data_IF_306640818952
#
_entry.id   IF_306640818952
#
_cell.length_a   1.000
_cell.length_b   1.000
_cell.length_c   1.000
_cell.angle_alpha   90.00
_cell.angle_beta   90.00
_cell.angle_gamma   90.00
#
_symmetry.space_group_name_H-M   'P 1'
#
loop_
_entity.id
_entity.type
_entity.pdbx_description
1 polymer ?
#
# COMPACT_ATOMS: atom_id res chain seq x y z
N UNK A 1 -7.61 -37.49 34.87
CA UNK A 1 -7.25 -36.34 35.61
C UNK A 1 -5.59 -37.27 35.53
N UNK A 2 -4.66 -36.83 34.93
CA UNK A 2 -3.24 -37.62 34.68
C UNK A 2 -2.59 -38.00 36.23
N UNK A 3 -2.17 -38.68 36.57
CA UNK A 3 -1.54 -39.10 37.93
C UNK A 3 -0.16 -39.49 37.60
N UNK A 4 0.88 -38.73 38.44
CA UNK A 4 1.95 -39.44 38.69
C UNK A 4 2.75 -40.54 39.07
N UNK A 5 3.71 -40.94 38.74
CA UNK A 5 4.00 -41.96 39.17
C UNK A 5 3.91 -42.18 40.70
N UNK A 6 4.27 -40.76 41.41
CA UNK A 6 4.35 -39.98 42.83
C UNK A 6 2.67 -40.32 43.80
N UNK A 7 1.84 -40.59 42.58
CA UNK A 7 0.27 -40.38 43.11
C UNK A 7 -0.43 -39.48 43.57
N UNK A 8 0.65 -37.96 43.10
CA UNK A 8 -0.13 -36.65 42.71
C UNK A 8 -1.22 -36.17 41.66
N UNK A 9 -2.45 -35.90 41.74
CA UNK A 9 -2.96 -35.45 40.72
C UNK A 9 -2.32 -34.13 39.88
N UNK A 10 -1.93 -33.67 40.44
CA UNK A 10 -1.56 -31.92 39.66
C UNK A 10 -0.25 -32.08 39.31
N UNK A 11 -0.80 -32.10 37.66
CA UNK A 11 0.84 -31.22 36.72
C UNK A 11 0.78 -30.26 35.99
N UNK A 12 1.47 -29.88 36.34
CA UNK A 12 2.22 -28.28 35.68
C UNK A 12 2.69 -28.70 33.91
N UNK A 13 1.89 -27.74 33.22
CA UNK A 13 2.12 -27.76 32.05
C UNK A 13 2.76 -26.79 31.40
N UNK A 14 3.87 -26.95 30.84
CA UNK A 14 5.21 -26.44 30.36
C UNK A 14 4.80 -26.03 28.29
N UNK A 15 5.07 -24.58 28.38
CA UNK A 15 4.23 -24.11 26.56
C UNK A 15 5.23 -25.34 25.51
N UNK A 16 6.39 -26.29 25.94
CA UNK A 16 6.59 -27.24 25.16
C UNK A 16 6.52 -28.62 25.25
N UNK A 17 5.68 -28.95 25.60
CA UNK A 17 4.44 -30.25 25.83
C UNK A 17 4.87 -30.95 26.96
N UNK A 18 5.71 -30.30 27.82
CA UNK A 18 6.35 -31.36 28.59
C UNK A 18 5.26 -31.01 30.46
N UNK A 19 5.13 -31.92 30.71
CA UNK A 19 4.43 -31.91 32.29
C UNK A 19 5.43 -32.39 33.19
N UNK A 20 5.51 -30.97 34.30
CA UNK A 20 6.13 -31.52 35.79
C UNK A 20 4.81 -31.48 36.49
N UNK A 21 5.53 -32.52 37.38
CA UNK A 21 4.83 -33.21 38.73
C UNK A 21 5.15 -32.10 39.72
N UNK A 22 4.12 -31.46 40.13
CA UNK A 22 4.23 -29.91 41.25
C UNK A 22 4.65 -31.06 42.48
N UNK A 23 4.49 -32.11 43.04
CA UNK A 23 4.79 -33.06 44.14
C UNK A 23 6.39 -33.21 44.03
N UNK A 24 6.70 -34.13 43.08
CA UNK A 24 8.28 -34.69 42.59
C UNK A 24 9.16 -34.33 41.79
N UNK A 25 8.92 -33.41 41.20
CA UNK A 25 9.41 -32.62 40.06
C UNK A 25 9.77 -33.35 38.98
N UNK A 26 8.74 -34.65 38.85
CA UNK A 26 9.38 -35.86 37.42
C UNK A 26 9.18 -34.96 36.39
N UNK A 27 9.66 -34.49 35.13
CA UNK A 27 9.16 -34.58 34.01
C UNK A 27 8.55 -35.16 33.19
N UNK A 28 7.54 -35.41 32.57
CA UNK A 28 6.85 -35.85 31.87
C UNK A 28 6.45 -35.59 30.29
N UNK A 29 7.45 -36.18 29.66
CA UNK A 29 7.40 -36.59 28.42
C UNK A 29 6.64 -37.26 27.83
N UNK A 30 5.93 -36.21 26.21
CA UNK A 30 4.89 -37.08 25.53
C UNK A 30 3.54 -36.88 26.05
N UNK A 31 3.06 -35.81 26.18
CA UNK A 31 1.74 -35.96 26.75
C UNK A 31 0.99 -35.44 25.40
N UNK A 32 -0.15 -35.71 24.87
CA UNK A 32 -0.54 -35.15 23.60
C UNK A 32 -1.25 -33.90 24.15
N UNK A 33 -0.64 -32.99 23.36
CA UNK A 33 -1.06 -31.37 23.13
C UNK A 33 -2.65 -31.26 23.88
N UNK A 34 -3.21 -31.16 25.01
CA UNK A 34 -4.39 -30.97 24.79
C UNK A 34 -4.66 -29.29 24.99
N UNK A 35 -4.91 -28.83 23.64
CA UNK A 35 -4.67 -27.10 23.37
C UNK A 35 -6.23 -26.75 23.96
N UNK A 36 -5.77 -26.12 24.96
CA UNK A 36 -7.32 -25.48 25.46
C UNK A 36 -7.97 -24.59 24.36
N UNK A 37 -9.19 -25.63 24.15
CA UNK A 37 -10.50 -25.02 22.90
C UNK A 37 -10.25 -23.85 23.10
N UNK A 38 -10.31 -22.74 24.16
CA UNK A 38 -10.12 -21.16 24.08
C UNK A 38 -9.10 -20.26 23.12
N UNK A 39 -7.81 -20.93 22.75
CA UNK A 39 -7.23 -20.83 21.93
C UNK A 39 -7.36 -20.41 20.35
N UNK A 40 -8.62 -21.43 20.09
CA UNK A 40 -9.29 -20.75 18.80
C UNK A 40 -9.68 -19.74 18.58
N UNK A 41 -9.58 -18.61 19.40
CA UNK A 41 -10.87 -17.31 19.32
C UNK A 41 -9.79 -15.94 19.30
N UNK A 42 -8.03 -16.38 19.53
CA UNK A 42 -7.44 -15.31 18.91
C UNK A 42 -8.06 -15.83 18.10
N UNK A 43 -8.03 -14.46 17.07
CA UNK A 43 -8.03 -14.14 15.69
C UNK A 43 -6.38 -14.46 14.93
N UNK A 44 -6.28 -15.60 14.58
CA UNK A 44 -4.95 -16.10 14.41
C UNK A 44 -4.44 -14.65 13.50
N UNK A 45 -4.12 -13.49 13.30
CA UNK A 45 -3.98 -12.80 12.62
C UNK A 45 -3.40 -12.94 11.74
N UNK A 46 -4.68 -12.86 10.91
CA UNK A 46 -4.56 -13.29 9.42
C UNK A 46 -3.64 -12.65 8.47
N UNK A 47 -2.39 -13.28 8.55
CA UNK A 47 -1.25 -12.46 8.02
C UNK A 47 -1.97 -11.99 6.75
N UNK A 48 -1.68 -10.75 6.90
CA UNK A 48 -2.53 -9.55 6.07
C UNK A 48 -1.80 -10.12 4.81
N UNK A 49 -2.58 -10.91 4.17
CA UNK A 49 -1.41 -11.03 2.38
C UNK A 49 -1.20 -9.54 1.89
N UNK A 50 0.18 -10.06 1.95
CA UNK A 50 0.54 -8.36 1.18
C UNK A 50 -0.03 -8.56 -0.29
N UNK A 51 -0.65 -7.48 -0.70
CA UNK A 51 -1.10 -7.36 -1.96
C UNK A 51 -0.25 -6.04 -2.14
N UNK A 52 -0.51 -5.17 -3.73
CA UNK A 52 0.10 -4.47 -4.45
C UNK A 52 -0.65 -3.57 -3.64
N UNK A 53 -2.13 -3.22 -4.19
CA UNK A 53 -3.21 -2.48 -4.07
C UNK A 53 -3.35 -1.98 -2.65
N UNK A 54 -3.33 -3.03 -1.80
CA UNK A 54 -3.12 -2.53 0.21
C UNK A 54 -2.01 -1.48 -0.06
N UNK A 55 -1.30 -1.61 -0.37
CA UNK A 55 0.37 -0.87 -0.18
C UNK A 55 0.24 0.48 -1.06
N UNK A 56 -0.61 0.30 -2.04
CA UNK A 56 -0.78 1.95 -2.93
C UNK A 56 -1.85 2.63 -2.50
N UNK A 57 -2.97 2.07 -1.50
CA UNK A 57 -4.19 2.44 -0.98
C UNK A 57 -3.22 3.31 0.46
N UNK A 58 -2.06 2.61 1.23
CA UNK A 58 -1.51 3.31 1.75
C UNK A 58 -0.45 4.43 1.56
N UNK A 59 0.24 4.57 0.28
CA UNK A 59 0.81 5.83 -0.18
C UNK A 59 0.19 6.93 -0.55
N UNK A 60 -1.20 6.47 -1.07
CA UNK A 60 -2.63 7.03 -1.44
C UNK A 60 -3.16 7.97 -0.07
N UNK A 61 -3.73 7.14 1.32
CA UNK A 61 -3.80 7.52 2.50
C UNK A 61 -2.64 8.59 2.49
N UNK A 62 -1.40 8.38 2.56
CA UNK A 62 -0.32 9.14 2.81
C UNK A 62 -0.52 10.38 2.20
N UNK A 63 -0.35 10.52 0.84
CA UNK A 63 -0.74 11.63 0.04
C UNK A 63 -2.26 12.95 0.32
N UNK A 64 -3.36 12.37 1.33
CA UNK A 64 -4.49 12.67 1.23
C UNK A 64 -4.72 13.07 2.72
N UNK A 65 -3.29 12.91 3.59
CA UNK A 65 -3.19 13.55 4.50
C UNK A 65 -3.85 12.71 5.72
N UNK A 66 -4.90 11.38 5.59
CA UNK A 66 -5.36 10.53 6.37
C UNK A 66 -4.41 9.41 6.76
N UNK A 67 -3.58 10.68 7.85
CA UNK A 67 -2.61 9.45 9.08
C UNK A 67 -2.82 10.26 10.40
N UNK A 68 -2.40 9.48 10.92
CA UNK A 68 -2.29 10.01 12.22
C UNK A 68 -0.96 10.46 12.66
N UNK A 69 -0.82 12.16 13.49
CA UNK A 69 -0.02 12.41 14.07
C UNK A 69 1.32 11.73 14.44
N UNK A 70 0.54 10.64 15.33
CA UNK A 70 1.92 9.69 15.68
C UNK A 70 2.60 8.95 14.91
N UNK A 71 2.52 9.37 13.42
CA UNK A 71 3.06 8.40 12.11
C UNK A 71 4.22 9.32 11.54
N UNK A 72 4.51 10.38 12.22
CA UNK A 72 5.66 11.82 12.31
C UNK A 72 6.21 11.46 13.82
N UNK A 73 7.55 11.10 13.58
CA UNK A 73 7.95 10.97 14.60
C UNK A 73 8.60 12.57 15.79
N UNK A 74 8.05 12.25 16.83
CA UNK A 74 7.64 13.35 17.61
C UNK A 74 8.61 14.76 18.03
N UNK A 75 10.49 13.88 17.55
CA UNK A 75 11.92 14.52 17.41
C UNK A 75 11.54 15.19 16.39
N UNK A 76 10.50 14.80 15.16
CA UNK A 76 10.41 15.69 13.61
C UNK A 76 9.28 16.79 14.07
N UNK A 77 8.44 16.62 14.56
CA UNK A 77 7.73 17.67 15.19
C UNK A 77 8.43 19.00 16.08
N UNK A 78 9.11 17.96 17.32
CA UNK A 78 10.27 19.45 18.08
C UNK A 78 11.29 19.97 16.91
N UNK A 79 11.60 19.37 16.08
CA UNK A 79 12.55 20.29 15.44
C UNK A 79 12.31 20.89 13.93
N UNK A 80 11.23 20.41 13.65
CA UNK A 80 10.32 21.44 12.94
C UNK A 80 9.76 23.04 14.00
N UNK A 81 9.06 22.55 14.50
CA UNK A 81 8.40 23.79 15.59
C UNK A 81 9.29 24.70 16.12
N UNK A 82 10.41 24.32 16.66
CA UNK A 82 11.63 25.32 17.11
C UNK A 82 12.48 26.08 15.88
N UNK A 83 12.02 25.92 14.41
CA UNK A 83 12.58 26.64 13.65
C UNK A 83 11.44 27.01 12.62
N UNK A 84 10.25 27.05 13.00
CA UNK A 84 9.51 28.07 12.43
C UNK A 84 9.06 29.31 12.39
N UNK A 85 8.25 29.62 12.04
CA UNK A 85 7.27 29.69 11.30
C UNK A 85 7.67 29.30 9.49
N UNK A 86 6.71 29.00 8.86
CA UNK A 86 7.29 28.14 7.43
C UNK A 86 6.35 29.37 6.34
N UNK A 87 6.69 29.83 5.74
CA UNK A 87 6.01 30.31 4.48
C UNK A 87 5.76 29.51 3.14
N UNK A 88 6.37 28.02 3.66
CA UNK A 88 6.43 27.74 1.62
C UNK A 88 6.95 26.25 2.19
N UNK A 89 6.31 25.37 0.98
CA UNK A 89 7.06 24.09 1.13
C UNK A 89 8.34 23.99 0.92
N UNK A 90 9.21 24.51 0.08
CA UNK A 90 10.35 24.84 0.05
C UNK A 90 11.45 24.69 1.50
N UNK A 91 10.94 25.67 2.42
CA UNK A 91 11.38 26.00 3.67
C UNK A 91 11.37 24.63 4.20
N UNK A 92 10.19 24.00 4.48
CA UNK A 92 10.11 22.64 5.45
C UNK A 92 10.88 21.30 4.76
N UNK A 93 10.92 21.73 3.27
CA UNK A 93 11.97 20.65 2.99
C UNK A 93 13.49 20.74 3.12
N UNK A 94 13.72 21.86 2.59
CA UNK A 94 15.39 22.25 3.34
C UNK A 94 15.77 21.92 4.57
N UNK A 95 14.63 22.24 5.93
CA UNK A 95 14.47 21.99 7.38
C UNK A 95 15.02 20.41 7.30
N UNK A 96 14.22 20.18 6.81
CA UNK A 96 13.68 18.44 7.03
C UNK A 96 15.20 18.33 6.03
N UNK A 97 15.99 18.47 5.30
CA UNK A 97 17.08 17.77 4.61
C UNK A 97 18.43 18.03 5.35
N UNK A 98 18.18 19.50 6.13
CA UNK A 98 19.42 19.22 7.10
C UNK A 98 19.39 18.77 7.95
N UNK A 99 17.85 18.22 8.62
CA UNK A 99 17.85 17.56 9.91
C UNK A 99 18.72 16.27 9.83
N UNK A 100 19.06 15.61 8.96
CA UNK A 100 19.34 14.37 8.80
C UNK A 100 18.33 13.13 9.62
N UNK A 101 16.95 13.65 9.13
CA UNK A 101 16.07 12.77 9.49
C UNK A 101 15.48 11.67 8.94
N UNK A 102 15.03 10.75 9.42
CA UNK A 102 14.86 9.29 8.49
C UNK A 102 13.77 9.42 7.38
N UNK A 103 14.28 8.85 6.32
CA UNK A 103 13.73 9.36 4.55
C UNK A 103 12.37 8.82 4.89
N UNK A 104 11.65 8.35 5.69
CA UNK A 104 10.10 8.18 6.23
C UNK A 104 9.42 8.90 6.39
N UNK A 105 9.86 9.84 7.31
CA UNK A 105 9.41 11.89 7.19
C UNK A 105 8.61 12.28 5.66
N UNK A 106 9.26 12.27 4.88
CA UNK A 106 9.21 13.07 3.45
C UNK A 106 8.02 11.94 3.02
N UNK A 107 7.40 10.79 2.95
CA UNK A 107 6.40 10.12 2.67
C UNK A 107 4.73 10.96 3.83
N UNK A 108 5.07 11.70 4.53
CA UNK A 108 4.42 12.86 5.71
C UNK A 108 4.38 14.07 5.68
N UNK A 109 4.82 14.67 4.52
CA UNK A 109 4.76 15.74 4.32
C UNK A 109 3.43 16.36 3.97
N UNK A 110 2.27 15.94 3.48
CA UNK A 110 1.13 17.22 3.62
C UNK A 110 0.54 16.88 4.68
N UNK A 111 0.83 15.83 5.49
CA UNK A 111 0.23 16.30 7.08
C UNK A 111 1.19 17.23 7.62
N UNK A 112 2.74 17.19 7.40
CA UNK A 112 3.17 18.18 8.21
C UNK A 112 2.54 19.61 8.03
N UNK A 113 3.18 19.60 6.64
CA UNK A 113 2.52 21.14 5.94
C UNK A 113 1.05 21.48 6.47
N UNK A 114 0.21 20.55 6.55
CA UNK A 114 -1.41 21.15 6.79
C UNK A 114 -1.57 21.59 8.58
N UNK A 115 0.04 20.93 9.27
CA UNK A 115 0.01 21.03 10.57
C UNK A 115 0.78 22.00 11.17
N UNK A 116 1.63 22.75 10.02
CA UNK A 116 2.80 23.94 10.18
C UNK A 116 1.71 25.01 9.80
N UNK A 117 0.69 24.86 9.14
CA UNK A 117 -0.21 25.78 8.23
C UNK A 117 0.91 26.47 6.90
N UNK A 118 1.39 25.95 6.27
CA UNK A 118 2.05 25.84 5.10
C UNK A 118 1.40 25.92 4.19
N UNK A 119 0.71 26.54 3.56
CA UNK A 119 0.07 26.87 2.55
C UNK A 119 -1.44 26.16 2.74
N UNK A 120 -2.04 25.96 1.34
CA UNK A 120 -3.85 25.14 1.56
C UNK A 120 -2.81 23.54 1.03
N UNK A 121 -2.82 22.92 1.84
CA UNK A 121 -2.16 21.27 1.18
C UNK A 121 -3.90 20.73 0.47
N UNK A 122 -3.74 20.56 -0.58
CA UNK A 122 -5.15 19.78 -1.64
C UNK A 122 -5.63 18.70 -0.79
N UNK A 123 -6.99 18.37 -1.02
CA UNK A 123 -7.19 17.05 -0.17
C UNK A 123 -8.07 16.36 -1.52
N UNK A 124 -7.72 15.12 -1.97
CA UNK A 124 -8.62 14.13 -2.66
C UNK A 124 -9.84 13.59 -1.84
N UNK A 125 -10.70 14.03 -2.99
CA UNK A 125 -12.04 13.55 -2.38
C UNK A 125 -12.42 11.78 -2.41
N UNK A 126 -13.43 11.76 -2.52
CA UNK A 126 -14.20 9.97 -2.30
C UNK A 126 -13.63 9.35 -3.94
N UNK A 127 -14.43 10.46 -4.71
CA UNK A 127 -14.22 9.72 -6.23
C UNK A 127 -13.08 9.58 -6.97
N UNK A 128 -11.97 10.59 -6.53
CA UNK A 128 -10.70 10.94 -7.14
C UNK A 128 -9.49 9.72 -6.28
N UNK A 129 -10.26 9.38 -5.20
CA UNK A 129 -9.40 8.42 -3.94
C UNK A 129 -9.96 7.05 -4.97
N UNK A 130 -10.91 6.90 -5.18
CA UNK A 130 -11.91 5.81 -6.41
C UNK A 130 -11.12 5.28 -7.30
N UNK A 131 -10.86 6.76 -7.97
CA UNK A 131 -10.33 6.87 -9.51
C UNK A 131 -9.11 6.01 -9.65
N UNK A 132 -8.31 6.84 -8.53
CA UNK A 132 -6.92 6.43 -8.59
C UNK A 132 -6.65 4.61 -7.89
N UNK A 133 -7.47 4.64 -7.12
CA UNK A 133 -7.58 2.66 -6.76
C UNK A 133 -7.95 2.33 -8.35
N UNK A 134 -8.58 2.23 -8.91
CA UNK A 134 -9.06 1.71 -10.26
C UNK A 134 -7.96 1.95 -11.32
N UNK A 135 -7.43 3.15 -11.87
CA UNK A 135 -6.23 3.20 -12.53
C UNK A 135 -4.84 2.29 -11.78
N UNK A 136 -4.81 2.24 -10.51
CA UNK A 136 -3.43 1.43 -9.98
C UNK A 136 -3.93 -0.11 -10.23
N UNK A 137 -5.01 -0.52 -10.32
CA UNK A 137 -5.35 -2.12 -10.39
C UNK A 137 -4.89 -2.33 -11.64
N UNK A 138 -4.94 -1.17 -12.99
CA UNK A 138 -4.57 -1.26 -14.41
C UNK A 138 -3.28 -1.69 -14.39
N UNK A 139 -2.75 -0.84 -13.80
CA UNK A 139 -1.01 -1.07 -13.38
C UNK A 139 -0.73 -2.48 -13.13
N UNK A 140 -1.36 -2.58 -11.82
CA UNK A 140 -0.98 -4.06 -10.94
C UNK A 140 -1.22 -5.14 -12.09
N UNK A 141 -1.95 -4.75 -13.10
CA UNK A 141 -2.61 -6.00 -13.64
C UNK A 141 -1.39 -6.39 -14.77
N UNK A 142 -1.27 -5.67 -15.42
CA UNK A 142 -0.28 -5.06 -16.44
C UNK A 142 1.26 -5.80 -15.54
N UNK A 143 1.85 -5.01 -14.60
CA UNK A 143 3.05 -5.57 -13.92
C UNK A 143 3.14 -6.59 -13.51
N UNK A 144 2.07 -8.02 -13.68
CA UNK A 144 1.96 -9.10 -12.68
C UNK A 144 3.33 -9.67 -12.83
N UNK A 145 4.12 -10.32 -12.17
CA UNK A 145 5.21 -11.44 -12.00
C UNK A 145 4.75 -12.38 -13.12
N UNK A 146 6.32 -12.43 -13.70
CA UNK A 146 7.87 -11.93 -12.98
C UNK A 146 8.34 -10.09 -13.59
N UNK A 147 7.01 -9.52 -13.94
CA UNK A 147 7.61 -8.43 -14.44
C UNK A 147 8.04 -7.52 -13.44
N UNK A 148 9.15 -6.63 -13.97
CA UNK A 148 9.49 -5.60 -12.33
C UNK A 148 8.28 -4.82 -12.24
N UNK A 149 7.99 -4.52 -11.29
CA UNK A 149 6.91 -3.54 -10.98
C UNK A 149 7.76 -2.00 -10.82
N UNK A 150 6.99 -1.10 -10.93
CA UNK A 150 7.16 0.26 -11.12
C UNK A 150 7.21 1.06 -9.31
N UNK A 151 8.24 1.88 -9.45
CA UNK A 151 8.08 2.56 -7.36
C UNK A 151 6.89 3.12 -7.41
N UNK A 152 5.95 2.69 -6.18
CA UNK A 152 4.80 2.92 -6.07
C UNK A 152 4.40 4.39 -5.53
N UNK A 153 5.55 5.61 -5.29
CA UNK A 153 5.73 6.84 -5.79
C UNK A 153 5.46 7.66 -6.68
N UNK A 154 5.95 7.23 -8.00
CA UNK A 154 5.75 7.14 -9.24
C UNK A 154 4.54 6.54 -9.94
N UNK A 155 4.19 5.52 -9.43
CA UNK A 155 2.57 5.21 -9.54
C UNK A 155 1.94 6.08 -9.21
N UNK A 156 2.00 6.43 -8.00
CA UNK A 156 0.94 7.54 -7.13
C UNK A 156 1.04 9.08 -8.34
N UNK A 157 2.38 9.37 -8.21
CA UNK A 157 2.43 10.85 -9.00
C UNK A 157 2.01 10.97 -10.86
N UNK A 158 2.39 9.15 -11.34
CA UNK A 158 1.69 9.36 -12.70
C UNK A 158 -0.18 9.32 -13.03
N UNK A 159 -0.58 8.63 -11.72
CA UNK A 159 -2.47 8.52 -11.52
C UNK A 159 -2.43 9.86 -11.34
N UNK A 160 -2.45 10.52 -9.99
CA UNK A 160 -2.50 11.93 -10.26
C UNK A 160 -2.85 13.30 -11.14
N UNK A 161 -1.62 13.00 -12.06
CA UNK A 161 -1.35 13.48 -13.23
C UNK A 161 -2.29 13.10 -14.46
N UNK A 162 -3.15 12.45 -14.13
CA UNK A 162 -4.03 11.87 -15.05
C UNK A 162 -5.19 12.22 -14.78
N UNK A 163 -5.30 12.06 -13.38
CA UNK A 163 -6.67 12.59 -12.65
C UNK A 163 -6.89 14.22 -12.35
N UNK A 164 -6.04 15.32 -13.26
CA UNK A 164 -5.74 16.62 -13.45
C UNK A 164 -5.45 16.99 -11.47
N UNK A 165 -4.56 16.55 -10.44
CA UNK A 165 -4.18 16.83 -9.65
C UNK A 165 -2.98 16.90 -9.38
N UNK A 166 -2.72 17.70 -10.10
CA UNK A 166 -0.94 18.32 -10.70
C UNK A 166 -0.68 19.41 -8.99
N UNK A 167 -1.45 19.82 -8.48
CA UNK A 167 -1.72 20.47 -7.10
C UNK A 167 -0.82 19.46 -5.74
N UNK A 168 -1.25 18.16 -6.02
CA UNK A 168 -1.15 17.19 -4.89
C UNK A 168 0.37 16.58 -5.36
N UNK A 169 0.90 16.94 -6.73
CA UNK A 169 2.18 16.05 -6.59
C UNK A 169 3.51 16.88 -6.25
N UNK A 170 3.19 18.29 -6.14
CA UNK A 170 4.46 19.24 -5.43
C UNK A 170 4.16 18.40 -3.63
N UNK A 171 3.42 18.01 -3.15
CA UNK A 171 3.13 17.54 -1.81
C UNK A 171 4.36 15.57 -1.91
N UNK A 172 4.22 15.49 -3.13
CA UNK A 172 4.81 14.01 -2.61
C UNK A 172 6.35 14.17 -3.13
N UNK A 173 7.32 12.83 -2.37
CA UNK A 173 8.89 12.83 -2.61
C UNK A 173 8.91 11.79 -3.65
N UNK A 174 8.90 12.70 -5.33
CA UNK A 174 8.87 12.11 -6.48
C UNK A 174 10.56 11.63 -6.45
N UNK A 175 10.79 10.65 -7.57
CA UNK A 175 12.16 10.11 -8.20
C UNK A 175 12.59 10.90 -8.31
N UNK A 176 13.49 11.24 -8.23
CA UNK A 176 14.42 12.82 -8.71
C UNK A 176 15.84 12.31 -10.09
N UNK A 177 15.50 10.49 -10.33
CA UNK A 177 16.52 10.78 -11.26
C UNK A 177 15.53 10.27 -12.76
N UNK A 178 15.76 11.21 -13.57
CA UNK A 178 15.34 11.56 -14.88
C UNK A 178 15.31 10.47 -15.52
N UNK A 179 16.52 10.02 -15.85
CA UNK A 179 16.59 8.53 -16.60
C UNK A 179 15.46 7.69 -16.28
N UNK A 180 15.65 6.68 -15.12
CA UNK A 180 14.32 6.26 -14.47
C UNK A 180 12.77 6.85 -14.40
N UNK A 181 12.95 8.10 -14.23
CA UNK A 181 11.33 8.62 -14.59
C UNK A 181 10.93 8.30 -15.76
N UNK A 182 11.76 8.85 -17.15
CA UNK A 182 11.63 8.74 -18.67
C UNK A 182 11.11 7.48 -18.85
N UNK A 183 11.67 6.06 -18.49
CA UNK A 183 11.82 4.67 -18.72
C UNK A 183 10.21 4.13 -17.72
N UNK A 184 9.77 4.90 -16.81
CA UNK A 184 8.59 4.50 -16.05
C UNK A 184 7.69 5.28 -16.85
N UNK A 185 7.72 6.10 -17.66
CA UNK A 185 7.17 7.19 -18.00
C UNK A 185 6.40 6.53 -19.19
N UNK A 186 7.20 5.50 -20.28
CA UNK A 186 7.18 4.80 -21.61
C UNK A 186 6.17 3.50 -21.32
N UNK A 187 6.74 3.46 -19.91
CA UNK A 187 6.33 2.14 -19.67
C UNK A 187 4.52 2.45 -19.42
N UNK A 188 4.32 3.16 -18.62
CA UNK A 188 2.86 3.27 -18.13
C UNK A 188 2.05 3.76 -19.18
N UNK A 189 2.60 5.03 -19.91
CA UNK A 189 2.15 5.37 -20.92
C UNK A 189 1.68 3.97 -22.34
N UNK A 190 2.48 3.31 -22.18
CA UNK A 190 2.09 2.33 -23.21
C UNK A 190 0.76 1.52 -22.45
N UNK A 191 0.94 1.27 -21.15
CA UNK A 191 0.11 0.19 -20.71
C UNK A 191 -1.49 1.02 -20.48
N UNK A 192 -1.25 1.87 -20.67
CA UNK A 192 -3.26 2.68 -20.30
C UNK A 192 -3.51 2.83 -22.04
N UNK A 193 -2.29 2.98 -22.92
CA UNK A 193 -3.08 3.31 -24.22
C UNK A 193 -3.54 1.61 -24.32
N UNK A 194 -2.73 0.96 -24.15
CA UNK A 194 -3.09 -0.87 -24.61
C UNK A 194 -4.48 -1.46 -24.04
N UNK A 195 -4.87 -0.36 -22.70
CA UNK A 195 -6.31 -0.14 -21.99
C UNK A 195 -6.65 0.23 -22.63
N UNK A 196 -7.10 1.13 -23.09
CA UNK A 196 -7.71 2.23 -23.62
C UNK A 196 -8.16 1.45 -25.02
N UNK A 197 -7.40 1.16 -25.76
CA UNK A 197 -7.65 0.15 -27.24
C UNK A 197 -8.39 -1.17 -27.30
N UNK A 198 -8.14 -1.72 -25.65
CA UNK A 198 -8.83 -3.12 -25.32
C UNK A 198 -10.51 -2.36 -24.45
N UNK A 199 -10.69 -1.13 -24.26
CA UNK A 199 -11.87 -0.46 -24.18
C UNK A 199 -12.73 -0.17 -25.15
N UNK A 200 -12.04 0.07 -25.99
CA UNK A 200 -12.88 0.80 -27.40
C UNK A 200 -13.54 -0.51 -28.07
N UNK A 201 -14.95 -0.26 -28.17
CA UNK A 201 -15.86 -1.44 -28.71
C UNK A 201 -15.16 -2.00 -29.84
N UNK A 202 -14.68 -2.83 -30.17
CA UNK A 202 -14.07 -3.40 -31.72
C UNK A 202 -15.10 -2.81 -32.72
N UNK A 203 -14.96 -1.98 -33.61
CA UNK A 203 -16.05 -1.34 -35.12
C UNK A 203 -15.59 -2.66 -35.66
N UNK A 204 -15.89 -3.65 -35.47
CA UNK A 204 -16.10 -4.76 -36.31
C UNK A 204 -17.18 -5.39 -37.02
N UNK A 205 -18.35 -4.82 -36.42
CA UNK A 205 -19.39 -4.38 -37.18
C UNK A 205 -20.15 -4.35 -38.64
N UNK A 206 -18.93 -3.11 -39.37
CA UNK A 206 -19.22 -2.64 -40.54
C UNK A 206 -18.27 -2.78 -41.59
N UNK A 207 -17.97 -4.17 -41.36
CA UNK A 207 -17.54 -4.86 -42.87
C UNK A 207 -18.02 -6.33 -43.44
N UNK A 208 -18.78 -6.80 -42.60
CA UNK A 208 -20.22 -7.96 -42.93
C UNK A 208 -21.23 -7.98 -43.76
N UNK A 209 -21.56 -6.41 -44.06
CA UNK A 209 -23.07 -5.73 -44.33
C UNK A 209 -22.42 -5.54 -46.08
N UNK A 210 -21.67 -5.95 -46.71
CA UNK A 210 -21.43 -5.39 -48.28
C UNK A 210 -20.69 -6.38 -49.29
N UNK A 211 -20.88 -7.46 -48.32
CA UNK A 211 -20.38 -9.09 -49.56
C UNK A 211 -21.81 -9.59 -49.61
N UNK A 212 -22.84 -9.22 -49.56
CA UNK A 212 -24.43 -10.59 -50.14
C UNK A 212 -25.32 -9.12 -50.85
N UNK A 213 -25.15 -8.82 -52.09
CA UNK A 213 -26.09 -8.51 -53.10
C UNK A 213 -25.02 -8.06 -54.44
N UNK A 214 -24.39 -9.03 -55.26
CA UNK A 214 -24.56 -9.01 -56.50
C UNK A 214 -23.96 -9.98 -56.94
N UNK A 215 -24.72 -11.26 -57.23
CA UNK A 215 -24.70 -11.97 -58.55
C UNK A 215 -26.03 -12.98 -58.96
N UNK A 216 -27.17 -12.42 -59.08
CA UNK A 216 -28.32 -13.76 -59.74
C UNK A 216 -29.35 -11.86 -60.12
N UNK A 217 -28.52 -12.22 -61.47
CA UNK A 217 -29.59 -12.39 -62.88
C UNK A 217 -28.69 -12.34 -63.91
N UNK A 218 -28.35 -13.01 -64.59
CA UNK A 218 -28.24 -13.26 -66.16
C UNK A 218 -28.13 -14.26 -66.77
N UNK A 219 -29.26 -15.08 -66.78
CA UNK A 219 -29.46 -16.15 -68.01
C UNK A 219 -30.72 -16.93 -67.91
#
# INVERSE_FOLDING_TARGET
>A
MQQCKCGAAILHQLQNGTAVCTNCGILIRNQPFMVPSYVSTVPLHQNQVYTRQKRFKKYLQRASRNQSMSTVPEETWRYLLKRGPYTSLGQVLRVLKRSKLRRKCYDSLPLMCSHLCVGKVPLLDRAEKDDAMVQFAVIDEALRPPMQFVSYVYALEYILRRICRDDMVEFINTIQCQKRRHKYKHLLDGIFRAHELADTPAYEDSLQSHSCSRFRDSF
#
